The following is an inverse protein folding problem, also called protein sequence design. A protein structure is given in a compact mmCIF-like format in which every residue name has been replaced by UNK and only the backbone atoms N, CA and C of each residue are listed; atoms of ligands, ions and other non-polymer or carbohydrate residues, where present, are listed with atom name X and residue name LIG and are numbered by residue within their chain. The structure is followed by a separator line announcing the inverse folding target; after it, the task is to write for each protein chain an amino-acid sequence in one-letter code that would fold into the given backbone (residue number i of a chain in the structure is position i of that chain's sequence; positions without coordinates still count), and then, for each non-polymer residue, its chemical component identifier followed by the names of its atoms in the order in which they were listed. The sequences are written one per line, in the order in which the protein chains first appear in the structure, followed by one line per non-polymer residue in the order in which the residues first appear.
data_IF_330040308072
#
_entry.id   IF_330040308072
#
_cell.length_a   1.000
_cell.length_b   1.000
_cell.length_c   1.000
_cell.angle_alpha   90.00
_cell.angle_beta   90.00
_cell.angle_gamma   90.00
#
_symmetry.space_group_name_H-M   'P 1'
#
loop_
_entity.id
_entity.type
_entity.pdbx_description
1 polymer ?
#
# COMPACT_ATOMS: atom_id res chain seq x y z
N UNK A 1 -1.14 22.07 -9.94
CA UNK A 1 -1.46 22.64 -8.93
C UNK A 1 -2.90 22.32 -8.52
N UNK A 2 -3.67 22.68 -9.15
CA UNK A 2 -5.21 21.99 -8.92
C UNK A 2 -4.59 19.95 -8.38
N UNK A 3 -4.24 19.06 -9.27
CA UNK A 3 -4.34 18.00 -8.66
C UNK A 3 -3.80 17.73 -7.76
N UNK A 4 -2.69 18.39 -6.74
CA UNK A 4 -1.98 18.20 -5.31
C UNK A 4 -2.79 18.56 -4.19
N UNK A 5 -3.87 19.89 -4.90
CA UNK A 5 -4.66 20.64 -3.60
C UNK A 5 -5.68 19.28 -3.84
N UNK A 6 -6.07 18.46 -5.06
CA UNK A 6 -6.92 17.81 -4.57
C UNK A 6 -6.77 16.60 -3.74
N UNK A 7 -5.45 16.08 -4.60
CA UNK A 7 -4.87 14.90 -3.46
C UNK A 7 -5.08 15.21 -1.97
N UNK A 8 -4.36 16.17 -1.57
CA UNK A 8 -4.77 16.75 -0.26
C UNK A 8 -6.11 16.70 0.63
N UNK A 9 -6.96 16.87 -0.12
CA UNK A 9 -8.29 16.80 0.41
C UNK A 9 -8.72 15.31 0.61
N UNK A 10 -8.47 14.47 -0.12
CA UNK A 10 -8.13 13.27 0.38
C UNK A 10 -8.22 12.55 1.51
N UNK A 11 -9.15 12.32 2.45
CA UNK A 11 -8.77 11.51 4.06
C UNK A 11 -7.79 10.15 3.88
N UNK A 12 -8.20 9.72 2.66
CA UNK A 12 -7.35 8.09 2.50
C UNK A 12 -5.28 8.45 2.36
N UNK A 13 -5.54 9.47 2.17
CA UNK A 13 -3.34 9.10 2.06
C UNK A 13 -3.04 10.04 3.39
N UNK A 14 -3.71 10.30 4.25
CA UNK A 14 -3.01 10.61 5.74
C UNK A 14 -3.38 9.31 6.16
N UNK A 15 -4.14 8.48 5.86
CA UNK A 15 -4.68 7.37 6.37
C UNK A 15 -3.47 5.91 5.93
N UNK A 16 -3.18 6.09 4.68
CA UNK A 16 -1.93 5.48 4.20
C UNK A 16 -0.73 5.82 4.49
N UNK A 17 -0.18 6.67 4.54
CA UNK A 17 0.62 7.44 5.09
C UNK A 17 0.76 7.10 7.02
N UNK A 18 -0.54 7.14 7.88
CA UNK A 18 -0.30 6.34 8.77
C UNK A 18 -0.03 5.18 8.80
N UNK A 19 -1.01 4.08 8.13
CA UNK A 19 -0.39 2.69 7.78
C UNK A 19 1.11 2.46 7.75
N UNK A 20 1.32 2.63 7.04
CA UNK A 20 2.39 2.84 6.66
C UNK A 20 3.73 3.00 7.81
N UNK A 21 3.17 4.35 8.44
CA UNK A 21 4.11 4.32 10.26
C UNK A 21 3.47 3.23 10.83
N UNK A 22 2.80 2.61 10.71
CA UNK A 22 2.49 1.18 12.32
C UNK A 22 3.32 -0.20 11.67
N UNK A 23 3.36 -0.34 10.17
CA UNK A 23 4.56 -1.32 9.98
C UNK A 23 5.68 -0.98 9.60
N UNK A 24 6.48 -0.05 10.24
CA UNK A 24 7.66 0.56 9.76
C UNK A 24 8.83 -0.80 10.33
N UNK A 25 9.67 -0.94 9.38
CA UNK A 25 10.39 -2.03 9.55
C UNK A 25 10.59 -3.25 9.09
N UNK A 26 8.84 -3.80 9.05
CA UNK A 26 8.08 -4.86 8.38
C UNK A 26 8.03 -4.62 7.12
N UNK A 27 7.44 -3.52 6.81
CA UNK A 27 6.59 -3.34 5.35
C UNK A 27 7.70 -2.54 4.41
N UNK A 28 8.84 -1.97 5.32
CA UNK A 28 10.05 -1.32 4.76
C UNK A 28 10.87 -1.11 5.14
N UNK A 29 12.25 -1.67 4.55
CA UNK A 29 13.49 -1.13 5.86
C UNK A 29 13.76 0.17 5.12
N UNK A 30 13.31 1.18 4.64
CA UNK A 30 13.26 2.51 4.40
C UNK A 30 12.71 3.36 5.74
N UNK A 31 12.95 4.24 6.28
CA UNK A 31 12.35 5.18 7.10
C UNK A 31 11.42 5.91 6.43
N UNK A 32 9.85 6.08 7.27
CA UNK A 32 9.57 7.21 7.54
C UNK A 32 8.81 8.24 6.43
N UNK A 33 8.15 7.31 5.44
CA UNK A 33 7.14 8.13 4.71
C UNK A 33 6.39 8.61 4.85
N UNK A 34 6.57 10.04 5.02
CA UNK A 34 5.53 11.04 5.61
C UNK A 34 4.40 11.24 4.32
N UNK A 35 3.22 12.17 4.76
CA UNK A 35 2.54 12.81 4.29
C UNK A 35 2.65 13.35 2.68
N UNK A 36 3.71 14.21 2.96
CA UNK A 36 4.26 14.90 1.69
C UNK A 36 5.28 14.00 0.57
N UNK A 37 5.92 13.18 1.32
CA UNK A 37 6.55 11.81 0.73
C UNK A 37 5.33 11.23 -0.12
N UNK A 38 4.41 10.71 0.29
CA UNK A 38 3.15 9.90 -0.41
C UNK A 38 2.56 10.48 -1.09
N UNK A 39 2.39 11.74 -1.16
CA UNK A 39 1.80 12.70 -2.33
C UNK A 39 3.00 12.93 -3.65
N UNK A 40 3.68 12.94 -3.37
CA UNK A 40 4.91 13.15 -4.18
C UNK A 40 4.98 12.08 -4.93
N UNK A 41 4.84 11.05 -4.27
CA UNK A 41 5.18 9.52 -5.15
C UNK A 41 4.30 8.96 -5.81
N UNK A 42 3.13 9.28 -5.58
CA UNK A 42 1.81 9.33 -6.02
C UNK A 42 1.41 9.88 -7.53
N UNK A 43 1.98 11.35 -7.39
CA UNK A 43 2.28 12.07 -8.10
C UNK A 43 3.33 11.78 -9.77
N UNK A 44 4.30 11.43 -8.88
CA UNK A 44 5.12 10.42 -9.97
C UNK A 44 4.70 9.17 -10.66
N UNK A 45 4.10 8.57 -9.71
CA UNK A 45 3.88 6.96 -10.05
C UNK A 45 2.98 6.81 -11.11
N UNK A 46 3.41 6.94 -12.32
CA UNK A 46 3.51 7.25 -14.24
C UNK A 46 3.85 5.61 -14.64
N UNK A 47 4.95 4.95 -13.73
CA UNK A 47 5.38 3.93 -13.85
C UNK A 47 6.23 3.26 -13.14
N UNK A 48 7.09 2.39 -12.68
CA UNK A 48 7.32 1.56 -11.84
C UNK A 48 8.71 2.21 -11.79
N UNK A 49 9.35 2.63 -12.85
CA UNK A 49 10.39 3.32 -12.25
C UNK A 49 10.56 5.03 -12.49
N UNK A 50 9.28 5.34 -12.15
CA UNK A 50 9.08 7.01 -11.90
C UNK A 50 8.71 7.35 -10.12
N UNK A 51 8.11 5.87 -9.90
CA UNK A 51 8.12 6.44 -8.72
C UNK A 51 8.55 4.85 -7.63
N UNK A 52 9.80 4.46 -7.44
CA UNK A 52 10.02 3.23 -6.79
C UNK A 52 9.70 2.87 -5.30
N UNK A 53 9.64 4.15 -4.43
CA UNK A 53 8.71 3.99 -3.39
C UNK A 53 7.03 3.33 -3.30
N UNK A 54 6.43 3.65 -4.54
CA UNK A 54 5.16 3.49 -4.75
C UNK A 54 5.19 1.53 -5.25
N UNK A 55 6.71 1.90 -5.98
CA UNK A 55 6.63 -0.38 -6.17
C UNK A 55 6.90 -0.93 -5.29
N UNK A 56 7.89 -0.56 -4.30
CA UNK A 56 8.19 -0.77 -2.90
C UNK A 56 6.45 -0.91 -2.18
N UNK A 57 6.28 -0.04 -1.91
CA UNK A 57 4.60 0.07 -0.75
C UNK A 57 4.23 -1.42 -1.70
N UNK A 58 3.66 -1.41 -2.58
CA UNK A 58 2.85 -2.58 -3.27
C UNK A 58 3.23 -4.01 -3.40
N UNK A 59 4.88 -4.07 -3.44
CA UNK A 59 5.21 -5.45 -3.34
C UNK A 59 5.61 -5.82 -1.78
N UNK A 60 5.73 -5.25 -0.80
CA UNK A 60 5.97 -5.42 0.86
C UNK A 60 4.39 -5.43 1.52
N UNK A 61 3.35 -4.41 0.63
CA UNK A 61 2.01 -4.84 0.89
C UNK A 61 1.64 -6.51 0.69
N UNK A 62 1.92 -6.64 -0.64
CA UNK A 62 1.36 -8.12 -1.26
C UNK A 62 2.20 -9.24 -0.35
N UNK A 63 3.74 -8.86 -0.18
CA UNK A 63 4.06 -10.07 0.73
C UNK A 63 3.47 -10.08 2.18
N UNK A 64 3.17 -9.08 2.64
CA UNK A 64 2.04 -9.33 3.86
C UNK A 64 0.88 -9.82 4.04
N UNK A 65 0.54 -9.44 2.57
CA UNK A 65 -1.59 -9.73 2.91
C UNK A 65 -1.15 -11.81 2.07
N UNK A 66 0.00 -12.08 1.40
CA UNK A 66 0.19 -13.54 0.66
C UNK A 66 1.07 -14.68 2.14
N UNK A 67 1.66 -13.95 2.70
CA UNK A 67 3.02 -14.07 3.75
C UNK A 67 3.67 -15.04 3.17
N UNK A 68 4.74 -13.53 2.10
CA UNK A 68 5.25 -14.33 1.52
C UNK A 68 6.89 -13.69 1.61
N UNK A 69 8.01 -14.37 1.40
CA UNK A 69 8.94 -13.20 1.29
C UNK A 69 9.30 -13.11 -0.11
N UNK A 70 10.20 -11.88 -0.86
CA UNK A 70 10.53 -11.75 -2.38
C UNK A 70 9.80 -11.74 -3.39
N UNK A 71 8.50 -11.50 -3.33
CA UNK A 71 8.20 -10.91 -4.54
C UNK A 71 8.97 -10.25 -5.34
N UNK A 72 9.30 -10.55 -6.83
CA UNK A 72 9.72 -9.98 -7.74
C UNK A 72 9.09 -9.16 -8.18
N UNK A 73 10.02 -7.86 -8.75
CA UNK A 73 9.16 -6.44 -9.51
C UNK A 73 8.62 -7.31 -10.70
N UNK A 74 8.66 -8.51 -11.66
CA UNK A 74 8.37 -9.08 -12.19
C UNK A 74 6.88 -9.38 -12.23
N UNK A 75 6.50 -10.04 -11.02
CA UNK A 75 5.12 -10.86 -10.42
C UNK A 75 4.04 -9.99 -9.61
N UNK A 76 4.66 -8.63 -9.57
CA UNK A 76 3.43 -7.92 -8.37
C UNK A 76 1.92 -7.41 -9.63
N UNK A 77 2.28 -7.38 -10.35
CA UNK A 77 0.90 -7.00 -11.47
C UNK A 77 0.28 -8.33 -11.42
N UNK A 78 0.48 -9.28 -11.55
CA UNK A 78 0.14 -10.87 -11.47
C UNK A 78 -0.84 -11.05 -9.99
N UNK A 79 -0.39 -10.59 -9.25
CA UNK A 79 -0.17 -10.90 -7.50
C UNK A 79 -1.04 -10.13 -7.74
N UNK A 80 -1.22 -8.89 -7.80
CA UNK A 80 -2.12 -7.27 -7.42
C UNK A 80 -3.44 -7.99 -8.41
N UNK A 81 -3.66 -8.23 -9.60
CA UNK A 81 -4.73 -8.71 -10.09
C UNK A 81 -5.57 -9.60 -10.23
N UNK A 82 -4.92 -10.83 -9.53
CA UNK A 82 -5.06 -12.14 -8.81
C UNK A 82 -5.84 -11.77 -7.70
N UNK A 83 -5.21 -10.94 -6.74
CA UNK A 83 -6.04 -11.02 -5.35
C UNK A 83 -7.16 -9.43 -5.44
N UNK A 84 -7.09 -8.88 -6.40
CA UNK A 84 -8.68 -7.86 -6.51
C UNK A 84 -9.22 -8.59 -7.45
N UNK A 85 -9.62 -9.56 -8.01
CA UNK A 85 -10.42 -10.13 -8.45
C UNK A 85 -11.05 -10.96 -7.63
N UNK A 86 -10.13 -11.94 -6.71
CA UNK A 86 -10.57 -12.63 -5.66
C UNK A 86 -11.50 -11.37 -4.54
N UNK A 87 -10.92 -10.68 -4.14
CA UNK A 87 -11.82 -9.80 -3.19
C UNK A 87 -12.96 -9.48 -4.60
N UNK A 88 -13.00 -9.30 -5.68
CA UNK A 88 -14.04 -8.63 -6.08
C UNK A 88 -15.36 -9.51 -6.66
N UNK A 89 -14.56 -11.12 -6.50
CA UNK A 89 -15.43 -12.25 -6.53
C UNK A 89 -16.35 -12.48 -5.35
N UNK A 90 -15.84 -12.56 -3.76
CA UNK A 90 -15.99 -12.82 -2.98
C UNK A 90 -17.52 -11.23 -2.65
N UNK A 91 -17.26 -10.03 -3.31
CA UNK A 91 -18.41 -9.23 -3.05
C UNK A 91 -17.80 -8.14 -2.35
N UNK A 92 -16.50 -8.37 -1.76
CA UNK A 92 -15.48 -7.59 -0.74
C UNK A 92 -15.14 -6.19 -0.88
N UNK A 93 -15.13 -6.13 -2.80
CA UNK A 93 -14.91 -4.54 -3.77
C UNK A 93 -16.00 -4.65 -4.40
N UNK A 94 -16.24 -3.99 -4.97
CA UNK A 94 -17.95 -3.40 -6.11
C UNK A 94 -17.29 -3.62 -7.19
N UNK A 95 -15.56 -3.06 -7.79
CA UNK A 95 -15.42 -2.46 -8.74
C UNK A 95 -13.82 -3.24 -8.84
N UNK A 96 -13.49 -4.14 -9.54
CA UNK A 96 -11.96 -4.23 -9.81
C UNK A 96 -11.34 -3.35 -10.74
N UNK A 97 -10.27 -2.20 -10.42
CA UNK A 97 -9.70 -1.30 -10.82
C UNK A 97 -8.87 -2.05 -12.45
N UNK A 98 -7.93 -3.21 -11.55
CA UNK A 98 -7.18 -3.68 -12.27
C UNK A 98 -7.52 -4.45 -13.21
N UNK A 99 -8.52 -4.76 -13.48
CA UNK A 99 -8.74 -5.45 -14.46
C UNK A 99 -8.59 -5.55 -16.25
N UNK A 100 -8.41 -4.62 -16.47
CA UNK A 100 -7.40 -4.61 -18.12
C UNK A 100 -6.26 -3.40 -17.81
N UNK A 101 -6.06 -3.02 -16.57
CA UNK A 101 -4.74 -2.12 -16.17
C UNK A 101 -4.06 -2.01 -15.14
N UNK A 102 -2.80 -1.77 -15.15
CA UNK A 102 -1.86 -2.25 -14.38
C UNK A 102 -1.84 -0.90 -13.30
N UNK A 103 -1.33 -1.21 -12.05
CA UNK A 103 -1.69 0.11 -11.24
C UNK A 103 -1.28 1.40 -11.54
N UNK A 104 -0.08 1.59 -12.20
CA UNK A 104 0.54 2.63 -12.46
C UNK A 104 -0.09 3.47 -14.17
N UNK A 105 -0.63 2.35 -15.02
CA UNK A 105 -1.90 3.00 -15.28
C UNK A 105 -3.28 3.83 -14.78
N UNK A 106 -3.98 3.79 -13.75
CA UNK A 106 -4.76 3.87 -13.20
C UNK A 106 -4.47 5.51 -12.89
N UNK A 107 -5.74 6.16 -12.89
CA UNK A 107 -5.98 7.43 -12.40
C UNK A 107 -5.53 8.16 -11.01
N UNK A 108 -5.03 9.33 -10.41
CA UNK A 108 -4.35 9.56 -9.35
C UNK A 108 -5.27 8.68 -7.82
N UNK A 109 -6.81 8.91 -8.64
CA UNK A 109 -8.23 8.44 -7.58
C UNK A 109 -7.82 7.21 -7.36
N UNK A 110 -7.61 6.51 -8.54
CA UNK A 110 -8.02 5.24 -8.26
C UNK A 110 -6.53 4.46 -7.48
N UNK A 111 -5.48 4.69 -7.81
CA UNK A 111 -4.30 4.72 -7.30
C UNK A 111 -4.43 4.60 -5.59
N UNK A 112 -4.71 5.77 -5.43
CA UNK A 112 -5.42 6.01 -3.82
C UNK A 112 -6.40 4.67 -3.17
N UNK A 113 -7.24 4.57 -4.09
CA UNK A 113 -8.28 3.55 -3.62
C UNK A 113 -7.63 2.19 -3.83
N UNK A 114 -6.92 1.76 -4.28
CA UNK A 114 -6.12 0.88 -4.56
C UNK A 114 -4.96 0.20 -3.11
N UNK A 115 -4.23 1.24 -3.31
CA UNK A 115 -3.56 1.44 -2.03
C UNK A 115 -4.30 1.57 -0.66
N UNK A 116 -5.22 2.26 -0.49
CA UNK A 116 -5.98 2.21 0.75
C UNK A 116 -6.65 0.42 1.14
N UNK A 117 -7.17 -0.05 -0.30
CA UNK A 117 -7.64 -1.19 -0.28
C UNK A 117 -6.84 -2.34 0.50
N UNK A 118 -5.48 -2.08 -0.33
CA UNK A 118 -4.24 -3.26 0.41
C UNK A 118 -4.16 -2.90 1.83
N UNK A 119 -4.01 -1.92 2.17
CA UNK A 119 -4.06 -1.44 3.67
C UNK A 119 -5.68 -2.09 4.32
N UNK A 120 -6.45 -2.40 4.03
CA UNK A 120 -7.49 -2.67 4.83
C UNK A 120 -6.95 -4.60 4.66
N UNK A 121 -6.77 -4.93 3.37
CA UNK A 121 -6.37 -6.28 2.78
C UNK A 121 -5.72 -6.72 4.09
N UNK A 122 -4.10 -6.04 4.29
CA UNK A 122 -3.37 -6.21 5.11
C UNK A 122 -3.66 -6.00 6.71
N UNK A 123 -4.15 -5.91 6.86
CA UNK A 123 -5.04 -5.76 8.40
C UNK A 123 -5.64 -7.41 8.83
N UNK A 124 -6.20 -7.73 7.69
CA UNK A 124 -7.05 -8.89 7.90
C UNK A 124 -6.03 -10.35 8.07
N UNK A 125 -4.47 -9.88 7.27
CA UNK A 125 -3.84 -11.20 7.78
C UNK A 125 -3.53 -11.26 9.16
N UNK A 126 -2.99 -13.15 8.90
CA UNK A 126 -3.01 -13.47 10.25
C UNK A 126 -2.13 -13.01 11.24
N UNK A 127 -0.68 -12.52 10.60
CA UNK A 127 0.18 -12.19 11.26
C UNK A 127 0.26 -11.04 12.01
N UNK A 128 -0.76 -9.96 11.55
CA UNK A 128 -0.86 -8.84 11.65
C UNK A 128 -0.77 -8.20 13.60
N UNK A 129 -1.71 -8.96 13.98
CA UNK A 129 -1.64 -8.84 15.43
C UNK A 129 0.09 -8.74 16.09
N UNK A 130 0.77 -9.97 15.89
CA UNK A 130 2.26 -9.98 16.12
C UNK A 130 2.82 -9.11 16.04
N UNK A 131 3.11 -8.53 14.27
CA UNK A 131 3.70 -7.35 13.82
C UNK A 131 3.20 -6.19 14.92
N UNK A 132 2.01 -5.67 15.11
CA UNK A 132 1.59 -4.45 15.47
C UNK A 132 2.66 -4.72 16.95
N UNK A 133 2.19 -5.71 18.10
CA UNK A 133 2.43 -6.23 19.15
C UNK A 133 3.96 -5.96 19.64
N UNK A 134 4.82 -6.36 18.50
CA UNK A 134 6.10 -6.01 18.76
C UNK A 134 6.92 -5.06 19.26
N UNK A 135 5.91 -3.60 19.08
CA UNK A 135 5.68 -2.35 18.92
C UNK A 135 5.42 -1.67 20.69
N UNK A 136 4.55 -2.40 20.93
CA UNK A 136 4.68 -1.67 22.39
C UNK A 136 5.57 -1.89 23.67
N UNK A 137 6.27 -2.80 23.39
CA UNK A 137 6.96 -3.70 24.40
C UNK A 137 8.47 -2.97 24.13
N UNK A 138 8.66 -2.48 22.98
CA UNK A 138 10.00 -1.09 22.70
C UNK A 138 9.79 0.07 23.66
N UNK A 139 8.71 0.32 23.83
CA UNK A 139 8.52 1.29 25.07
C UNK A 139 8.96 1.02 26.33
N UNK A 140 8.62 0.18 26.63
CA UNK A 140 8.54 -0.48 28.18
C UNK A 140 9.99 -0.63 28.49
N UNK A 141 10.82 -1.25 27.60
CA UNK A 141 12.42 -1.18 28.15
C UNK A 141 13.58 0.04 27.91
N UNK A 142 12.89 1.01 27.82
CA UNK A 142 13.22 2.11 27.26
C UNK A 142 13.37 3.41 28.50
N UNK A 143 12.81 3.49 29.55
CA UNK A 143 12.69 3.42 31.38
C UNK A 143 13.55 2.98 32.09
#
# INVERSE_FOLDING_TARGET
MEAVEELRSWWKVPCIAHFCSLFRGVLFEQSDLDIEDLEEALMAATSPSDSPIILDLLCSLLEGIYGREQLTVVDYDSYMKDLFLHHHNAGNIQTNPLFDKTYFELSLHDKVEVLHSLCDFRLDAEDVMEVLKVREIKYFFLD
#
